data_IF_260838612230
#
_entry.id   IF_260838612230
#
_cell.length_a   1.000
_cell.length_b   1.000
_cell.length_c   1.000
_cell.angle_alpha   90.00
_cell.angle_beta   90.00
_cell.angle_gamma   90.00
#
_symmetry.space_group_name_H-M   'P 1'
#
loop_
_entity.id
_entity.type
_entity.pdbx_description
1 polymer ?
#
# COMPACT_ATOMS: atom_id res chain seq x y z
N UNK A 1 -22.89 -27.41 24.96
CA UNK A 1 -22.75 -26.80 24.26
C UNK A 1 -22.55 -25.40 24.06
N UNK A 2 -21.94 -25.02 23.66
CA UNK A 2 -20.71 -23.76 22.93
C UNK A 2 -19.77 -23.55 22.06
N UNK A 3 -19.85 -23.47 20.69
CA UNK A 3 -19.65 -23.69 19.76
C UNK A 3 -18.67 -22.39 19.45
N UNK A 4 -17.92 -21.47 19.92
CA UNK A 4 -16.88 -20.57 19.82
C UNK A 4 -16.59 -20.15 17.89
N UNK A 5 -17.54 -20.10 17.15
CA UNK A 5 -16.67 -20.09 15.97
C UNK A 5 -16.75 -18.15 15.67
N UNK A 6 -15.91 -17.33 15.75
CA UNK A 6 -15.26 -16.48 16.00
C UNK A 6 -13.79 -16.07 15.64
N UNK A 7 -13.05 -17.28 15.01
CA UNK A 7 -11.49 -17.18 14.88
C UNK A 7 -11.22 -17.94 13.28
N UNK A 8 -12.22 -17.27 12.14
CA UNK A 8 -11.69 -17.90 10.81
C UNK A 8 -11.60 -16.98 9.83
N UNK A 9 -12.53 -16.10 10.24
CA UNK A 9 -12.49 -14.78 8.89
C UNK A 9 -11.49 -13.82 9.28
N UNK A 10 -10.76 -13.92 10.05
CA UNK A 10 -9.69 -12.38 10.32
C UNK A 10 -8.58 -12.85 9.05
N UNK A 11 -8.27 -14.49 9.15
CA UNK A 11 -6.86 -14.73 8.43
C UNK A 11 -7.31 -14.68 7.07
N UNK A 12 -8.40 -15.06 6.41
CA UNK A 12 -8.76 -14.88 5.22
C UNK A 12 -8.77 -13.51 4.52
N UNK A 13 -9.13 -12.86 5.28
CA UNK A 13 -8.99 -11.20 4.69
C UNK A 13 -7.70 -10.42 5.07
N UNK A 14 -6.87 -11.06 5.68
CA UNK A 14 -5.68 -11.34 6.13
C UNK A 14 -4.48 -11.61 4.85
N UNK A 15 -4.82 -12.38 4.12
CA UNK A 15 -4.46 -13.32 2.93
C UNK A 15 -4.83 -12.44 1.57
N UNK A 16 -5.92 -11.83 1.68
CA UNK A 16 -6.54 -11.19 0.46
C UNK A 16 -5.73 -9.55 0.34
N UNK A 17 -5.78 -9.05 1.95
CA UNK A 17 -5.25 -8.02 1.84
C UNK A 17 -3.35 -7.94 1.38
N UNK A 18 -2.99 -9.11 1.56
CA UNK A 18 -1.57 -9.55 1.22
C UNK A 18 -1.12 -9.94 0.04
N UNK A 19 -2.47 -10.35 -0.67
CA UNK A 19 -2.53 -10.66 -2.03
C UNK A 19 -2.47 -9.13 -2.76
N UNK A 20 -3.66 -8.51 -3.05
CA UNK A 20 -3.69 -7.50 -3.41
C UNK A 20 -2.64 -6.61 -2.95
N UNK A 21 -1.81 -6.76 -2.11
CA UNK A 21 -0.90 -5.74 -1.91
C UNK A 21 0.52 -6.27 -3.22
N UNK A 22 0.57 -7.24 -3.21
CA UNK A 22 1.37 -8.28 -4.04
C UNK A 22 0.99 -7.72 -5.91
N UNK A 23 -0.22 -7.61 -5.81
CA UNK A 23 -0.51 -6.78 -7.06
C UNK A 23 -0.09 -5.48 -7.51
N UNK A 24 -0.17 -4.73 -6.12
CA UNK A 24 -0.01 -3.22 -6.55
C UNK A 24 1.72 -2.99 -5.83
N UNK A 25 2.64 -2.99 -6.76
CA UNK A 25 3.56 -2.79 -6.25
C UNK A 25 4.29 -1.63 -6.41
N UNK A 26 3.90 -0.68 -7.44
CA UNK A 26 4.12 0.43 -6.96
C UNK A 26 3.40 1.12 -6.34
N UNK A 27 4.08 1.84 -5.51
CA UNK A 27 3.63 2.63 -4.08
C UNK A 27 4.36 4.22 -4.25
N UNK A 28 2.66 5.51 -3.88
CA UNK A 28 3.18 6.83 -4.00
C UNK A 28 3.37 7.25 -2.60
N UNK A 29 4.29 7.38 -1.70
CA UNK A 29 5.21 7.74 -0.77
C UNK A 29 4.92 9.04 -0.78
N UNK A 30 4.23 10.15 0.18
CA UNK A 30 4.44 11.37 1.00
C UNK A 30 5.55 11.53 1.88
N UNK A 31 6.69 12.47 1.61
CA UNK A 31 7.33 12.62 2.76
C UNK A 31 7.08 13.33 3.67
N UNK A 32 7.20 13.46 5.03
CA UNK A 32 6.58 14.35 6.21
C UNK A 32 8.03 14.75 6.50
N UNK A 33 7.48 16.13 6.88
CA UNK A 33 8.94 16.90 7.80
C UNK A 33 9.73 16.13 8.59
N UNK A 34 9.29 15.49 9.69
CA UNK A 34 9.33 14.71 10.93
C UNK A 34 10.30 13.55 10.02
N UNK A 35 11.21 13.69 9.10
CA UNK A 35 11.51 12.25 8.22
C UNK A 35 10.88 11.12 8.04
N UNK A 36 9.52 11.48 8.13
CA UNK A 36 8.69 9.77 8.47
C UNK A 36 8.14 10.13 6.47
N UNK A 37 7.40 8.83 6.44
CA UNK A 37 7.48 8.57 5.06
C UNK A 37 5.91 7.61 5.10
N UNK A 38 4.85 8.19 4.31
CA UNK A 38 3.35 7.70 4.56
C UNK A 38 3.18 6.98 3.12
N UNK A 39 2.74 5.92 2.79
CA UNK A 39 2.77 5.68 1.49
C UNK A 39 0.95 6.19 1.47
N UNK A 40 0.32 7.03 0.36
CA UNK A 40 -0.53 7.23 0.17
C UNK A 40 -1.31 6.77 -0.91
N UNK A 41 -0.67 5.52 -1.70
CA UNK A 41 -1.70 5.27 -2.75
C UNK A 41 -1.21 4.07 -3.46
N UNK A 42 -1.40 2.83 -3.60
CA UNK A 42 -0.56 1.94 -4.75
C UNK A 42 -1.39 1.25 -5.47
N UNK A 43 -0.45 0.93 -6.93
CA UNK A 43 -0.74 0.83 -8.16
C UNK A 43 -0.30 -0.10 -8.76
N UNK A 44 -0.96 -0.88 -9.98
CA UNK A 44 -0.05 -2.15 -10.80
C UNK A 44 0.69 -1.81 -11.33
N UNK A 45 0.92 -0.50 -11.79
CA UNK A 45 1.70 -0.16 -12.87
C UNK A 45 2.39 1.19 -12.32
N UNK A 46 4.13 1.03 -12.99
CA UNK A 46 4.37 2.74 -12.76
C UNK A 46 4.13 4.13 -13.11
N UNK A 47 3.11 3.58 -14.94
CA UNK A 47 2.84 4.82 -15.56
C UNK A 47 1.70 5.55 -14.62
N UNK A 48 0.79 4.72 -14.29
CA UNK A 48 -0.18 4.86 -13.37
C UNK A 48 -0.24 5.73 -11.90
N UNK A 49 0.73 5.03 -11.29
CA UNK A 49 1.61 5.96 -10.25
C UNK A 49 1.70 7.23 -10.28
N UNK A 50 2.86 7.25 -11.25
CA UNK A 50 3.43 8.97 -11.68
C UNK A 50 2.24 9.55 -12.58
N UNK A 51 1.51 9.27 -13.38
CA UNK A 51 0.21 10.11 -13.60
C UNK A 51 -0.65 10.75 -12.44
N UNK A 52 -1.15 9.70 -11.20
CA UNK A 52 -1.50 10.28 -10.19
C UNK A 52 -0.23 10.80 -9.33
N UNK A 53 0.49 10.94 -9.20
CA UNK A 53 1.58 11.84 -8.26
C UNK A 53 1.25 13.11 -8.52
N UNK A 54 1.50 13.07 -10.22
CA UNK A 54 1.69 14.86 -10.70
C UNK A 54 -0.11 15.19 -10.70
N UNK A 55 -1.47 14.52 -10.55
CA UNK A 55 -2.35 15.22 -9.89
C UNK A 55 -2.13 15.82 -8.61
N UNK A 56 -1.47 14.95 -7.16
CA UNK A 56 -1.32 15.13 -6.21
C UNK A 56 -0.57 16.37 -5.38
N UNK A 57 0.36 16.60 -7.15
CA UNK A 57 1.25 17.70 -6.79
C UNK A 57 0.93 18.56 -7.06
N UNK A 58 -0.22 18.89 -8.07
CA UNK A 58 -1.03 19.76 -7.90
C UNK A 58 -1.51 20.88 -7.17
N UNK A 59 -2.47 19.41 -6.60
CA UNK A 59 -3.32 19.54 -5.52
C UNK A 59 -2.78 19.62 -4.42
N UNK A 60 -1.34 19.65 -4.16
CA UNK A 60 -0.79 19.97 -2.57
C UNK A 60 1.09 20.29 -3.01
N UNK A 61 0.75 21.03 -3.68
CA UNK A 61 2.55 21.63 -4.57
C UNK A 61 3.45 21.50 -3.16
N UNK A 62 3.19 21.64 -2.07
CA UNK A 62 4.28 21.99 -0.37
C UNK A 62 4.55 20.88 -0.47
N UNK A 63 3.68 19.19 -0.76
CA UNK A 63 3.82 18.16 -0.44
C UNK A 63 4.78 17.68 -1.13
N UNK A 64 6.27 16.85 -0.48
CA UNK A 64 6.96 16.19 -1.62
C UNK A 64 6.44 14.60 -1.65
N UNK A 65 6.58 14.16 -2.86
CA UNK A 65 6.14 12.91 -3.30
C UNK A 65 6.97 12.16 -3.85
N UNK A 66 6.67 10.87 -4.11
CA UNK A 66 7.62 10.18 -4.74
C UNK A 66 7.27 8.64 -5.02
N UNK A 67 7.22 8.19 -6.11
CA UNK A 67 7.04 6.84 -6.68
C UNK A 67 8.01 6.15 -5.86
N UNK A 68 7.83 5.10 -5.28
CA UNK A 68 8.90 4.07 -4.62
C UNK A 68 8.23 2.77 -5.25
N UNK A 69 9.01 0.96 -5.70
CA UNK A 69 9.02 0.16 -5.61
C UNK A 69 8.89 -0.63 -4.34
N UNK A 70 7.62 -1.03 -4.18
CA UNK A 70 7.45 -1.70 -2.68
C UNK A 70 6.63 -3.12 -2.97
N UNK A 71 7.57 -4.00 -3.55
CA UNK A 71 7.12 -5.56 -3.52
C UNK A 71 7.08 -6.01 -2.44
N UNK A 72 6.01 -6.35 -1.19
CA UNK A 72 6.31 -6.98 0.38
C UNK A 72 6.61 -8.12 -0.51
N UNK A 73 7.55 -9.05 0.08
CA UNK A 73 8.06 -10.73 0.29
C UNK A 73 6.30 -11.40 1.04
N UNK A 74 5.90 -12.23 0.36
CA UNK A 74 4.39 -12.76 1.28
C UNK A 74 5.78 -13.44 2.66
N UNK A 75 4.84 -13.15 3.93
CA UNK A 75 5.71 -13.38 4.86
C UNK A 75 5.28 -14.34 5.69
N UNK A 76 4.76 -15.72 4.54
CA UNK A 76 4.87 -16.94 4.65
C UNK A 76 6.01 -18.13 4.18
N UNK A 77 7.04 -17.50 4.18
CA UNK A 77 8.37 -18.42 3.92
C UNK A 77 9.54 -18.47 4.69
N UNK A 78 9.07 -18.83 5.88
CA UNK A 78 9.88 -19.56 6.80
C UNK A 78 9.51 -20.47 7.89
#
# INVERSE_FOLDING_TARGET
MSQNTDSIDSTSETRAIAYTKRLNPWAIVRLLPNRQKATVARFRSRCDADCNMQRMRQLTPNASFMVVFDCQPDKAAI
#
